data_IF_716326075632
#
_entry.id   IF_716326075632
#
_cell.length_a   1.000
_cell.length_b   1.000
_cell.length_c   1.000
_cell.angle_alpha   90.00
_cell.angle_beta   90.00
_cell.angle_gamma   90.00
#
_symmetry.space_group_name_H-M   'P 1'
#
loop_
_entity.id
_entity.type
_entity.pdbx_description
1 polymer ?
#
# COMPACT_ATOMS: atom_id res chain seq x y z
N UNK A 1 -8.15 23.66 -1.68
CA UNK A 1 -6.07 22.55 -1.89
C UNK A 1 -6.71 21.46 -1.70
N UNK A 2 -6.23 20.76 -3.14
CA UNK A 2 -6.09 19.42 -3.25
C UNK A 2 -5.21 18.93 -2.34
N UNK A 3 -5.53 18.35 -1.52
CA UNK A 3 -4.53 17.34 -0.74
C UNK A 3 -4.01 16.87 -1.54
N UNK A 4 -2.77 16.76 -1.54
CA UNK A 4 -1.86 15.42 -2.24
C UNK A 4 -1.58 14.48 -1.58
N UNK A 5 -2.48 13.42 -1.84
CA UNK A 5 -3.01 12.13 -0.89
C UNK A 5 -1.35 11.02 -1.31
N UNK A 6 -1.07 11.12 -0.21
CA UNK A 6 0.77 9.94 -0.57
C UNK A 6 0.09 8.49 -0.85
N UNK A 7 0.48 7.70 -2.25
CA UNK A 7 0.21 6.94 -1.63
C UNK A 7 1.86 5.60 -0.77
N UNK A 8 1.10 4.59 0.39
CA UNK A 8 2.12 4.33 0.77
C UNK A 8 3.28 3.42 0.19
N UNK A 9 4.31 3.06 0.63
CA UNK A 9 5.37 2.32 0.57
C UNK A 9 4.39 0.94 -0.13
N UNK A 10 3.63 0.08 0.76
CA UNK A 10 3.03 -0.84 0.46
C UNK A 10 2.49 -1.08 -0.85
N UNK A 11 1.57 0.12 -1.07
CA UNK A 11 0.71 0.07 -2.42
C UNK A 11 1.71 0.70 -3.45
N UNK A 12 2.94 1.15 -3.48
CA UNK A 12 3.57 1.32 -4.60
C UNK A 12 4.39 0.32 -5.03
N UNK A 13 4.74 -0.25 -4.09
CA UNK A 13 5.50 -2.06 -4.06
C UNK A 13 4.75 -2.47 -4.73
N UNK A 14 3.53 -3.28 -4.28
CA UNK A 14 2.35 -3.60 -5.30
C UNK A 14 2.00 -3.12 -6.51
N UNK A 15 1.95 -2.25 -6.94
CA UNK A 15 1.79 -1.30 -7.96
C UNK A 15 2.87 -1.94 -9.41
N UNK A 16 4.14 -1.59 -8.42
CA UNK A 16 5.66 -1.35 -9.40
C UNK A 16 5.43 -3.44 -9.65
N UNK A 17 5.42 -4.39 -8.77
CA UNK A 17 5.35 -5.95 -9.15
C UNK A 17 4.24 -5.90 -9.62
N UNK A 18 3.01 -5.89 -10.34
CA UNK A 18 1.89 -6.06 -11.36
C UNK A 18 2.03 -5.85 -12.13
N UNK A 19 3.14 -4.51 -12.30
CA UNK A 19 3.71 -4.12 -13.76
C UNK A 19 4.84 -4.60 -14.35
N UNK A 20 5.63 -5.55 -13.44
CA UNK A 20 7.16 -6.15 -13.54
C UNK A 20 6.14 -7.64 -14.33
N UNK A 21 5.09 -7.98 -14.01
CA UNK A 21 4.39 -9.53 -13.95
C UNK A 21 3.84 -9.44 -15.40
N UNK A 22 2.97 -8.23 -15.50
CA UNK A 22 1.97 -8.45 -16.63
C UNK A 22 2.21 -7.85 -17.78
N UNK A 23 3.28 -6.40 -17.89
CA UNK A 23 4.09 -5.84 -18.89
C UNK A 23 5.14 -6.66 -19.52
N UNK A 24 4.92 -6.82 -20.92
CA UNK A 24 6.31 -7.12 -21.86
C UNK A 24 7.25 -6.03 -22.04
N UNK A 25 8.57 -6.68 -21.89
CA UNK A 25 9.40 -5.83 -22.39
C UNK A 25 9.29 -4.50 -23.23
N UNK A 26 8.79 -4.51 -24.34
CA UNK A 26 8.12 -3.55 -25.12
C UNK A 26 6.76 -2.33 -24.35
N UNK A 27 6.18 -2.89 -23.47
CA UNK A 27 4.67 -2.21 -23.11
C UNK A 27 5.58 -1.81 -21.84
N UNK A 28 6.48 -2.13 -21.28
CA UNK A 28 7.24 -1.49 -20.05
C UNK A 28 7.73 -0.49 -20.23
N UNK A 29 8.85 -0.50 -21.50
CA UNK A 29 9.74 0.46 -21.65
C UNK A 29 8.42 1.82 -22.53
N UNK A 30 7.24 1.28 -23.24
CA UNK A 30 6.25 2.10 -23.34
C UNK A 30 6.12 3.16 -22.08
N UNK A 31 5.82 2.31 -21.13
CA UNK A 31 5.49 2.86 -19.58
C UNK A 31 6.18 3.51 -19.04
N UNK A 32 7.68 3.17 -19.17
CA UNK A 32 8.60 4.15 -18.53
C UNK A 32 8.58 5.87 -19.49
N UNK A 33 8.14 5.89 -20.32
CA UNK A 33 8.19 7.16 -21.11
C UNK A 33 6.54 7.92 -20.44
N UNK A 34 5.60 7.37 -20.73
CA UNK A 34 4.39 8.07 -20.45
C UNK A 34 4.64 8.32 -18.80
N UNK A 35 5.25 7.63 -18.14
CA UNK A 35 5.34 8.52 -16.55
C UNK A 35 7.05 9.12 -16.48
N UNK A 36 7.45 9.86 -17.81
CA UNK A 36 8.71 10.78 -17.41
C UNK A 36 9.83 10.05 -16.80
N UNK A 37 10.34 9.02 -16.46
CA UNK A 37 11.58 7.99 -16.14
C UNK A 37 12.65 7.47 -17.14
N UNK A 38 12.50 8.04 -18.62
CA UNK A 38 13.35 7.24 -19.65
C UNK A 38 14.57 7.52 -19.32
N UNK A 39 15.01 8.67 -19.02
CA UNK A 39 16.08 9.53 -18.15
C UNK A 39 17.19 8.70 -17.41
N UNK A 40 16.12 8.14 -16.39
CA UNK A 40 16.29 7.20 -15.09
C UNK A 40 16.45 5.84 -15.22
N UNK A 41 15.92 5.89 -16.36
CA UNK A 41 15.87 4.06 -16.54
C UNK A 41 16.01 3.52 -17.90
N UNK A 42 17.20 3.33 -17.93
CA UNK A 42 17.32 2.48 -19.70
C UNK A 42 16.63 1.88 -20.60
N UNK A 43 16.13 1.87 -21.34
CA UNK A 43 15.45 1.06 -22.16
C UNK A 43 16.34 -0.38 -23.12
N UNK A 44 17.30 -0.62 -22.39
CA UNK A 44 18.42 -1.52 -23.06
C UNK A 44 17.55 -2.90 -23.25
N UNK A 45 17.63 -3.29 -24.19
CA UNK A 45 17.08 -4.99 -24.33
C UNK A 45 17.48 -6.16 -23.39
N UNK A 46 18.99 -5.58 -23.35
CA UNK A 46 19.51 -6.34 -22.12
C UNK A 46 19.37 -6.59 -20.56
N UNK A 47 18.28 -5.23 -20.43
CA UNK A 47 18.11 -5.15 -19.32
C UNK A 47 16.37 -5.70 -18.80
N UNK A 48 15.88 -6.38 -18.18
CA UNK A 48 14.80 -7.58 -17.61
C UNK A 48 14.51 -6.24 -17.11
N UNK A 49 12.94 -6.58 -17.51
CA UNK A 49 11.76 -5.56 -16.55
C UNK A 49 11.87 -6.02 -15.25
N UNK A 50 12.44 -7.13 -14.42
CA UNK A 50 12.48 -7.17 -13.42
C UNK A 50 13.93 -6.10 -12.74
N UNK A 51 14.82 -5.76 -13.51
CA UNK A 51 15.64 -4.64 -13.02
C UNK A 51 15.24 -3.57 -13.05
N UNK A 52 14.57 -3.31 -14.57
CA UNK A 52 14.09 -2.33 -14.49
C UNK A 52 12.52 -1.80 -13.45
N UNK A 53 11.62 -2.87 -12.97
CA UNK A 53 11.00 -2.46 -11.98
C UNK A 53 11.43 -2.34 -10.41
N UNK A 54 13.00 -2.70 -10.22
CA UNK A 54 13.37 -2.29 -9.00
C UNK A 54 14.11 -0.87 -8.86
N UNK A 55 14.41 -0.47 -10.22
CA UNK A 55 14.93 0.67 -10.30
C UNK A 55 13.75 1.84 -10.35
N UNK A 56 12.71 1.43 -10.93
CA UNK A 56 11.61 1.87 -10.83
C UNK A 56 11.06 2.12 -9.35
N UNK A 57 10.67 1.20 -8.45
CA UNK A 57 10.48 1.33 -7.33
C UNK A 57 11.58 2.07 -6.20
N UNK A 58 12.77 2.19 -6.61
CA UNK A 58 13.69 3.44 -5.98
C UNK A 58 13.22 4.75 -5.89
N UNK A 59 12.99 4.70 -7.00
CA UNK A 59 12.84 6.24 -7.63
C UNK A 59 11.14 6.58 -7.33
N UNK A 60 10.48 5.82 -7.42
CA UNK A 60 9.06 6.05 -7.15
C UNK A 60 8.93 6.01 -5.56
N UNK A 61 9.48 5.72 -4.83
CA UNK A 61 10.14 5.76 -3.23
C UNK A 61 10.65 7.18 -2.78
N UNK A 62 11.69 7.57 -3.58
CA UNK A 62 12.59 8.60 -2.91
C UNK A 62 11.66 10.19 -3.50
N UNK A 63 10.94 9.76 -5.35
CA UNK A 63 10.40 10.84 -5.54
C UNK A 63 8.93 10.86 -6.14
N UNK A 64 8.01 10.00 -5.56
CA UNK A 64 7.20 9.94 -5.73
C UNK A 64 5.92 11.45 -5.52
N UNK A 65 6.54 12.28 -4.57
CA UNK A 65 5.34 13.16 -4.78
C UNK A 65 6.06 14.49 -5.32
N UNK A 66 6.63 14.29 -6.66
CA UNK A 66 7.31 14.73 -7.92
C UNK A 66 5.99 14.98 -8.58
N UNK A 67 5.83 16.29 -9.20
CA UNK A 67 4.71 16.55 -10.61
C UNK A 67 5.40 16.25 -11.50
N UNK A 68 4.86 15.34 -11.98
CA UNK A 68 5.10 15.15 -13.97
C UNK A 68 4.18 15.44 -14.41
N UNK A 69 4.35 15.25 -16.11
CA UNK A 69 3.16 15.96 -16.36
C UNK A 69 2.94 14.20 -17.92
N UNK A 70 1.78 13.66 -17.48
CA UNK A 70 1.12 12.85 -18.36
C UNK A 70 0.34 13.13 -19.38
N UNK A 71 0.28 12.17 -19.87
CA UNK A 71 -0.40 12.49 -21.53
C UNK A 71 -2.36 13.06 -21.04
N UNK A 72 -2.54 12.48 -19.37
CA UNK A 72 -3.90 12.57 -19.47
C UNK A 72 -4.17 14.40 -18.34
N UNK A 73 -3.14 14.79 -17.45
CA UNK A 73 -3.30 15.56 -16.87
C UNK A 73 -1.89 15.86 -15.89
N UNK A 74 -1.41 16.66 -15.27
CA UNK A 74 -0.55 16.52 -14.61
C UNK A 74 -0.94 16.28 -13.48
N UNK A 75 0.40 15.46 -12.54
CA UNK A 75 -0.20 14.53 -11.70
C UNK A 75 1.52 14.37 -10.49
N UNK A 76 1.66 13.44 -9.37
CA UNK A 76 2.65 12.70 -8.78
C UNK A 76 3.22 11.64 -9.60
N UNK A 77 4.39 11.85 -9.39
CA UNK A 77 5.04 10.14 -10.21
C UNK A 77 4.45 8.84 -9.80
N UNK A 78 4.04 9.02 -8.31
CA UNK A 78 3.54 7.67 -7.90
C UNK A 78 1.96 7.40 -8.73
N UNK A 79 1.11 8.28 -8.20
CA UNK A 79 -0.17 8.18 -8.74
C UNK A 79 0.18 7.69 -10.46
N UNK A 80 1.22 8.57 -11.12
CA UNK A 80 0.97 7.96 -12.93
C UNK A 80 1.07 6.61 -12.46
N UNK A 81 2.53 5.94 -11.96
CA UNK A 81 2.35 4.55 -11.89
C UNK A 81 1.47 3.34 -11.45
N UNK A 82 1.27 4.14 -10.42
CA UNK A 82 -0.52 3.47 -9.53
C UNK A 82 -1.80 3.40 -11.15
N UNK A 83 -1.78 4.52 -11.54
CA UNK A 83 -2.89 4.51 -12.71
C UNK A 83 -2.17 3.69 -13.93
N UNK A 84 -0.93 3.65 -14.24
CA UNK A 84 -0.81 2.78 -14.97
C UNK A 84 -0.92 1.09 -14.50
N UNK A 85 -0.92 0.48 -13.18
CA UNK A 85 -0.75 -0.69 -12.72
C UNK A 85 -2.67 -0.70 -12.51
N UNK A 86 -3.31 -0.04 -12.31
CA UNK A 86 -4.87 -0.52 -12.38
C UNK A 86 -5.13 -0.74 -14.25
N UNK A 87 -4.73 -0.16 -15.25
CA UNK A 87 -4.86 -0.38 -16.35
C UNK A 87 -4.37 -1.98 -16.77
N UNK A 88 -3.54 -2.55 -15.77
CA UNK A 88 -2.90 -4.48 -16.08
C UNK A 88 -3.88 -5.48 -14.94
N UNK A 89 -4.36 -4.31 -14.29
CA UNK A 89 -5.59 -5.40 -12.99
C UNK A 89 -6.69 -6.74 -13.49
N UNK A 90 -7.25 -6.43 -14.91
CA UNK A 90 -7.97 -7.40 -14.83
C UNK A 90 -6.78 -8.55 -15.77
N UNK A 91 -6.06 -8.79 -16.40
CA UNK A 91 -5.38 -9.54 -16.68
C UNK A 91 -4.42 -10.08 -15.66
N UNK A 92 -4.84 -9.75 -13.61
CA UNK A 92 -3.61 -10.00 -13.19
C UNK A 92 -4.64 -11.48 -12.46
N UNK A 93 -3.69 -12.24 -11.74
CA UNK A 93 -4.20 -13.61 -10.69
C UNK A 93 -5.01 -12.61 -9.66
N UNK A 94 -5.71 -13.64 -9.21
CA UNK A 94 -6.51 -13.08 -7.63
C UNK A 94 -5.89 -12.66 -6.28
N UNK A 95 -4.64 -13.52 -6.12
CA UNK A 95 -3.79 -12.70 -5.14
C UNK A 95 -3.11 -11.56 -4.92
N UNK A 96 -2.09 -11.54 -6.32
CA UNK A 96 -1.39 -9.97 -6.24
C UNK A 96 -3.03 -8.56 -6.18
N UNK A 97 -4.08 -8.72 -7.03
CA UNK A 97 -4.98 -8.10 -7.25
C UNK A 97 -5.40 -7.47 -5.98
N UNK A 98 -5.86 -8.55 -5.06
CA UNK A 98 -5.93 -8.37 -3.65
C UNK A 98 -5.26 -7.68 -2.71
N UNK A 99 -3.57 -8.04 -2.92
CA UNK A 99 -3.04 -6.82 -2.31
C UNK A 99 -2.58 -5.90 -2.34
N UNK A 100 -2.68 -5.24 -3.81
CA UNK A 100 -3.02 -4.09 -3.98
C UNK A 100 -4.12 -3.35 -4.01
N UNK A 101 -5.28 -3.69 -3.95
CA UNK A 101 -6.51 -3.45 -3.73
C UNK A 101 -6.83 -2.51 -2.17
N UNK A 102 -6.29 -3.92 -2.09
CA UNK A 102 -5.98 -3.37 0.07
C UNK A 102 -5.16 -2.40 0.56
N UNK A 103 -3.79 -2.14 -0.44
CA UNK A 103 -3.17 -0.97 -0.23
C UNK A 103 -3.91 0.06 -0.84
N UNK A 104 -4.44 0.41 -2.19
CA UNK A 104 -5.43 1.31 -2.36
C UNK A 104 -6.75 1.58 -1.58
N UNK A 105 -7.04 0.69 -1.13
CA UNK A 105 -8.05 1.00 0.21
C UNK A 105 -7.45 1.78 1.05
N UNK A 106 -6.47 1.44 1.65
CA UNK A 106 -5.87 2.30 3.03
C UNK A 106 -5.17 3.28 2.88
N UNK A 107 -5.00 3.50 1.39
CA UNK A 107 -4.66 4.71 1.06
C UNK A 107 -5.51 5.71 0.78
N UNK A 108 -6.78 5.28 0.52
CA UNK A 108 -7.99 6.22 0.10
C UNK A 108 -8.62 5.90 -0.90
N UNK A 109 -8.25 5.05 -2.00
CA UNK A 109 -8.65 4.99 -3.05
C UNK A 109 -9.40 3.93 -3.31
N UNK A 110 -10.54 3.34 -4.36
CA UNK A 110 -10.99 2.43 -5.11
C UNK A 110 -10.95 2.41 -6.70
N UNK A 111 -11.02 1.30 -7.07
CA UNK A 111 -10.86 1.07 -8.23
C UNK A 111 -12.03 0.64 -8.89
N UNK A 112 -12.65 1.73 -9.91
CA UNK A 112 -13.95 1.59 -10.70
C UNK A 112 -13.98 1.14 -12.05
N UNK A 113 -14.96 0.93 -12.47
CA UNK A 113 -15.20 0.41 -13.89
C UNK A 113 -15.93 1.30 -14.57
N UNK A 114 -15.24 1.78 -15.82
CA UNK A 114 -16.24 2.57 -16.68
C UNK A 114 -17.20 2.00 -17.25
N UNK A 115 -18.67 2.66 -17.58
CA UNK A 115 -19.92 1.71 -17.65
C UNK A 115 -19.69 1.42 -19.35
N UNK A 116 -18.88 2.16 -19.87
CA UNK A 116 -19.32 1.78 -21.30
C UNK A 116 -18.63 1.19 -22.07
N UNK A 117 -17.15 1.04 -20.94
CA UNK A 117 -16.05 0.54 -21.54
C UNK A 117 -15.19 -0.59 -20.79
N UNK A 118 -15.73 -0.96 -19.76
CA UNK A 118 -15.28 -1.50 -18.85
C UNK A 118 -14.11 -1.56 -18.21
N UNK A 119 -13.20 -0.28 -18.39
CA UNK A 119 -12.09 -0.08 -18.16
C UNK A 119 -11.81 0.52 -16.83
N UNK A 120 -10.61 0.10 -16.19
CA UNK A 120 -10.50 0.19 -15.06
C UNK A 120 -10.20 1.44 -14.67
N UNK A 121 -10.72 2.19 -13.52
CA UNK A 121 -10.04 3.41 -13.28
C UNK A 121 -9.84 3.82 -11.56
N UNK A 122 -8.73 4.65 -11.30
CA UNK A 122 -8.88 4.90 -10.07
C UNK A 122 -9.40 6.48 -9.61
N UNK A 123 -10.06 6.39 -8.27
CA UNK A 123 -10.99 7.73 -8.09
C UNK A 123 -10.52 7.56 -6.61
N UNK A 124 -10.84 8.70 -6.05
CA UNK A 124 -11.10 8.61 -4.59
C UNK A 124 -11.80 8.01 -3.96
N UNK A 125 -11.85 7.03 -2.99
CA UNK A 125 -13.18 6.33 -2.18
C UNK A 125 -13.89 7.22 -1.84
N UNK A 126 -15.02 7.32 -1.76
CA UNK A 126 -16.07 8.18 -1.16
C UNK A 126 -16.35 7.74 0.60
N UNK A 127 -16.59 8.69 1.09
CA UNK A 127 -16.91 8.01 2.93
C UNK A 127 -17.05 6.32 3.40
N UNK A 128 -18.29 6.12 1.99
CA UNK A 128 -18.94 5.53 2.32
C UNK A 128 -18.66 3.79 1.65
N UNK A 129 -17.45 4.02 1.41
CA UNK A 129 -16.96 3.04 0.34
C UNK A 129 -15.77 2.89 0.84
N UNK A 130 -15.30 3.06 1.69
CA UNK A 130 -14.19 2.82 2.19
C UNK A 130 -14.21 2.28 3.93
N UNK A 131 -14.55 0.87 3.60
CA UNK A 131 -14.45 -0.47 4.34
C UNK A 131 -13.24 -0.96 4.46
N UNK A 132 -12.40 0.50 5.25
CA UNK A 132 -11.44 0.33 5.76
C UNK A 132 -11.73 -1.28 6.94
N UNK A 133 -11.23 -2.41 6.71
CA UNK A 133 -11.70 -3.24 8.10
C UNK A 133 -11.72 -2.65 9.65
N UNK A 134 -12.97 -2.69 9.57
CA UNK A 134 -13.15 -2.46 10.99
C UNK A 134 -12.10 -2.96 12.37
N UNK A 135 -11.87 -4.40 11.86
CA UNK A 135 -10.77 -5.03 12.40
C UNK A 135 -9.09 -4.68 13.06
N UNK A 136 -9.14 -3.05 11.80
CA UNK A 136 -7.76 -2.66 12.57
C UNK A 136 -7.84 -2.17 13.82
N UNK A 137 -9.26 -1.12 13.76
CA UNK A 137 -9.83 -0.46 15.02
C UNK A 137 -10.56 -1.61 16.28
N UNK A 138 -11.34 -2.44 15.69
CA UNK A 138 -11.59 -3.42 16.59
C UNK A 138 -10.96 -3.84 17.99
N UNK A 139 -9.48 -4.28 17.48
CA UNK A 139 -8.40 -4.58 18.95
C UNK A 139 -8.42 -3.52 19.47
N UNK A 140 -8.36 -2.07 18.45
CA UNK A 140 -7.85 -0.83 19.58
C UNK A 140 -9.17 -1.06 20.52
N UNK A 141 -10.40 -1.26 19.66
CA UNK A 141 -11.63 -0.50 20.91
C UNK A 141 -12.08 -1.55 21.92
N UNK A 142 -11.86 -2.96 21.40
CA UNK A 142 -11.74 -3.47 22.57
C UNK A 142 -10.75 -3.70 24.11
N UNK A 143 -9.69 -3.05 23.48
CA UNK A 143 -8.49 -2.98 24.46
C UNK A 143 -8.40 -1.69 25.30
N UNK A 144 -9.73 -1.14 24.73
CA UNK A 144 -10.11 0.02 25.35
C UNK A 144 -10.92 -0.35 26.39
N UNK A 145 -12.18 -0.62 25.75
CA UNK A 145 -13.06 -1.33 26.59
C UNK A 145 -12.80 -2.07 27.90
N UNK A 146 -11.80 -3.34 27.76
CA UNK A 146 -11.02 -3.98 28.82
C UNK A 146 -10.48 -2.77 29.83
N UNK A 147 -9.76 -1.86 29.44
CA UNK A 147 -8.31 -1.12 29.89
C UNK A 147 -7.51 -1.87 29.88
N UNK A 148 -7.08 -2.50 28.70
CA UNK A 148 -5.85 -3.29 28.55
C UNK A 148 -4.23 -2.09 28.01
N UNK A 149 -4.34 -0.85 28.94
CA UNK A 149 -3.67 0.60 28.05
C UNK A 149 -2.13 0.08 27.83
N UNK A 150 -1.48 -0.54 28.65
CA UNK A 150 -0.07 -1.21 28.14
C UNK A 150 -0.22 -1.91 26.87
N UNK A 151 -1.15 -2.96 26.81
CA UNK A 151 -0.92 -3.90 25.88
C UNK A 151 -1.09 -2.93 24.37
N UNK A 152 -2.54 -2.35 24.53
CA UNK A 152 -2.69 -0.93 23.18
C UNK A 152 -1.35 -0.45 22.92
N UNK A 153 -0.49 0.06 23.93
CA UNK A 153 0.37 1.15 24.00
C UNK A 153 1.76 0.30 22.90
N UNK A 154 1.88 -1.03 23.27
CA UNK A 154 3.02 -1.95 22.28
C UNK A 154 1.95 -2.49 21.04
N UNK A 155 0.60 -2.39 20.46
CA UNK A 155 0.42 -2.17 19.47
C UNK A 155 0.45 -1.40 18.68
N UNK A 156 0.21 -0.04 19.22
CA UNK A 156 0.60 1.24 18.64
C UNK A 156 2.20 1.25 17.73
N UNK A 157 2.88 1.56 19.25
CA UNK A 157 4.59 1.23 18.80
C UNK A 157 4.94 -0.04 17.61
N UNK A 158 3.95 -0.99 17.28
CA UNK A 158 4.42 -2.43 16.83
C UNK A 158 4.02 -1.51 14.94
N UNK A 159 2.84 -1.20 15.14
CA UNK A 159 2.45 -0.39 13.86
C UNK A 159 3.09 0.62 13.29
N UNK A 160 3.78 1.33 14.03
CA UNK A 160 4.11 2.79 14.05
C UNK A 160 5.66 2.11 13.62
N UNK A 161 6.67 0.99 13.87
CA UNK A 161 7.92 0.18 13.45
C UNK A 161 7.58 -0.28 11.97
N UNK A 162 6.64 -0.67 12.10
CA UNK A 162 6.50 -1.40 11.13
C UNK A 162 5.83 -0.67 9.48
N UNK A 163 5.34 0.77 9.93
CA UNK A 163 5.04 1.83 8.86
C UNK A 163 6.26 2.25 8.31
N UNK A 164 7.27 2.53 9.59
CA UNK A 164 8.68 3.08 8.96
C UNK A 164 9.63 1.83 8.55
N UNK A 165 9.30 0.91 8.43
CA UNK A 165 9.92 -0.45 8.25
C UNK A 165 10.95 -1.06 8.54
N UNK A 166 11.28 -0.36 10.19
CA UNK A 166 11.72 -1.12 11.26
C UNK A 166 11.14 -2.71 11.63
N UNK A 167 11.55 -3.86 10.80
CA UNK A 167 10.88 -4.91 11.04
C UNK A 167 11.81 -5.81 12.15
N UNK A 168 12.76 -5.02 12.99
CA UNK A 168 13.08 -5.75 14.20
C UNK A 168 12.17 -5.45 15.52
N UNK A 169 12.21 -3.53 15.18
CA UNK A 169 11.49 -3.31 16.32
C UNK A 169 10.18 -3.32 15.79
N UNK A 170 8.96 -3.83 14.83
CA UNK A 170 7.66 -3.95 14.48
C UNK A 170 7.55 -5.62 15.26
N UNK A 171 8.65 -6.26 15.29
CA UNK A 171 8.48 -7.94 15.61
C UNK A 171 9.12 -7.89 16.95
N UNK A 172 9.71 -6.88 17.63
CA UNK A 172 9.70 -7.31 19.32
C UNK A 172 8.59 -6.98 19.79
N UNK A 173 8.30 -5.48 19.07
CA UNK A 173 6.89 -5.05 20.10
C UNK A 173 5.62 -5.54 19.86
N UNK A 174 5.56 -6.32 18.18
CA UNK A 174 4.55 -7.34 18.03
C UNK A 174 3.90 -8.67 19.80
N UNK A 175 5.93 -9.08 19.70
CA UNK A 175 6.12 -10.19 20.76
C UNK A 175 5.22 -9.77 22.29
N UNK A 176 6.04 -8.36 22.64
CA UNK A 176 5.27 -7.59 23.87
C UNK A 176 3.87 -7.29 24.16
N UNK A 177 3.52 -7.03 22.81
CA UNK A 177 1.61 -6.80 22.37
C UNK A 177 1.45 -8.17 23.02
N UNK A 178 1.59 -9.11 22.65
CA UNK A 178 1.09 -10.43 22.73
C UNK A 178 1.04 -11.11 24.42
N UNK A 179 2.51 -10.85 24.49
CA UNK A 179 2.67 -11.15 26.13
C UNK A 179 2.05 -10.66 27.19
N UNK A 180 1.62 -8.93 26.91
CA UNK A 180 0.87 -8.32 27.67
C UNK A 180 -0.80 -8.35 27.68
N UNK A 181 -0.79 -8.83 26.30
CA UNK A 181 -2.38 -9.14 25.96
C UNK A 181 -2.81 -10.38 27.17
N UNK A 182 -1.92 -11.66 26.94
CA UNK A 182 -2.43 -12.77 27.91
C UNK A 182 -1.79 -12.44 28.85
N UNK A 183 -1.26 -11.83 29.52
CA UNK A 183 -1.40 -11.97 31.04
C UNK A 183 -2.65 -10.75 31.20
N UNK A 184 -2.67 -9.19 30.61
CA UNK A 184 -4.03 -9.04 31.39
C UNK A 184 -4.97 -9.77 31.35
N UNK A 185 -5.67 -10.33 30.00
CA UNK A 185 -6.71 -11.33 29.84
C UNK A 185 -6.45 -12.50 31.11
N UNK A 186 -5.35 -13.02 31.35
CA UNK A 186 -5.37 -13.60 32.18
C UNK A 186 -6.19 -13.48 33.95
N UNK A 187 -5.16 -11.72 34.31
CA UNK A 187 -5.70 -10.76 35.04
C UNK A 187 -7.20 -11.14 35.09
N UNK A 188 -7.65 -10.63 33.86
CA UNK A 188 -9.18 -10.26 33.77
C UNK A 188 -9.97 -11.12 33.75
N UNK A 189 -10.08 -12.48 33.65
CA UNK A 189 -10.88 -13.50 33.80
C UNK A 189 -10.31 -14.87 35.17
N UNK A 190 -9.14 -14.62 35.59
CA UNK A 190 -8.51 -15.19 36.90
C UNK A 190 -7.92 -13.99 37.85
N UNK A 191 -8.96 -13.22 38.31
CA UNK A 191 -8.37 -12.70 39.16
C UNK A 191 -8.03 -13.03 40.45
N UNK A 192 -6.44 -13.24 40.74
CA UNK A 192 -6.04 -13.54 42.21
C UNK A 192 -6.71 -13.42 43.11
N UNK A 193 -7.69 -14.44 43.87
CA UNK A 193 -8.30 -14.72 44.91
C UNK A 193 -7.45 -14.19 46.17
N UNK A 194 -8.04 -12.54 46.76
CA UNK A 194 -7.37 -12.00 47.64
C UNK A 194 -8.19 -12.86 49.11
#
# INVERSE_FOLDING_TARGET
MSHIHSFTRPTILAAIELLAEKLSQASFDQMILRVELEQEIPQRKEVSVKSKSTRMASLVLQSGSQMINTVDSKMTLAEAVIREAVKVLPATNETERESFLRGLARDGYVVAAEEQSGRPYLRAALPDEINLPATDDEVHSLLKYFNFFMPLGHLDQAIDAHTRGDWAAANAQMRTFLEGLLDDIARHEFPADV
#
